data_IF_097603029441
#
_entry.id   IF_097603029441
#
_cell.length_a   1.000
_cell.length_b   1.000
_cell.length_c   1.000
_cell.angle_alpha   90.00
_cell.angle_beta   90.00
_cell.angle_gamma   90.00
#
_symmetry.space_group_name_H-M   'P 1'
#
loop_
_entity.id
_entity.type
_entity.pdbx_description
1 polymer ?
#
# COMPACT_ATOMS: atom_id res chain seq x y z
N UNK A 1 15.15 20.01 4.06
CA UNK A 1 14.97 18.86 4.33
C UNK A 1 14.75 18.38 5.58
N UNK A 2 13.71 18.51 6.21
CA UNK A 2 13.58 17.88 7.61
C UNK A 2 13.88 16.63 7.70
N UNK A 3 14.61 16.32 8.24
CA UNK A 3 15.20 14.64 8.33
C UNK A 3 13.80 14.41 9.82
N UNK A 4 12.83 14.20 9.20
CA UNK A 4 11.82 13.04 10.34
C UNK A 4 11.92 12.01 10.62
N UNK A 5 12.08 11.21 12.11
CA UNK A 5 12.71 10.42 12.06
C UNK A 5 11.95 9.19 11.83
N UNK A 6 12.39 8.05 11.36
CA UNK A 6 11.60 6.98 10.74
C UNK A 6 10.31 6.52 11.54
N UNK A 7 9.14 5.79 11.06
CA UNK A 7 8.20 5.28 12.17
C UNK A 7 8.73 4.21 12.93
N UNK A 8 8.70 4.51 14.62
CA UNK A 8 9.77 3.06 15.30
C UNK A 8 9.20 2.07 15.64
N UNK A 9 7.75 1.87 15.33
CA UNK A 9 6.67 1.35 15.36
C UNK A 9 6.43 0.17 14.74
N UNK A 10 7.29 0.06 13.12
CA UNK A 10 7.31 -0.70 12.49
C UNK A 10 7.64 -1.84 12.36
N UNK A 11 8.41 -1.87 13.64
CA UNK A 11 9.02 -3.72 13.37
C UNK A 11 10.43 -3.42 12.84
N UNK A 12 11.14 -2.82 11.73
CA UNK A 12 12.17 -2.70 11.27
C UNK A 12 12.45 -1.12 10.70
N UNK A 13 13.96 -1.02 10.64
CA UNK A 13 14.57 0.22 9.90
C UNK A 13 14.00 0.35 8.70
N UNK A 14 13.49 0.97 8.19
CA UNK A 14 13.23 1.05 6.73
C UNK A 14 14.78 1.80 5.81
N UNK A 15 14.54 1.29 4.90
CA UNK A 15 15.81 2.23 3.72
C UNK A 15 15.03 3.35 3.26
N UNK A 16 14.08 3.82 3.45
CA UNK A 16 13.94 4.83 2.58
C UNK A 16 12.00 5.37 3.15
N UNK A 17 12.01 6.48 3.80
CA UNK A 17 10.45 6.61 4.23
C UNK A 17 10.03 8.24 3.80
N UNK A 18 8.70 7.86 2.97
CA UNK A 18 8.26 9.46 2.36
C UNK A 18 7.04 9.62 3.46
N UNK A 19 6.58 10.81 3.60
CA UNK A 19 5.81 11.51 4.08
C UNK A 19 4.45 11.65 3.09
N UNK A 20 3.45 11.45 3.05
CA UNK A 20 2.26 11.89 2.47
C UNK A 20 0.97 12.46 3.50
N UNK A 21 -0.29 12.70 2.73
CA UNK A 21 -1.15 13.34 4.09
C UNK A 21 -1.67 12.22 4.36
N UNK A 22 -1.85 10.62 3.55
CA UNK A 22 -2.75 9.95 4.13
C UNK A 22 -1.70 8.96 5.16
N UNK A 23 -0.30 9.42 5.46
CA UNK A 23 0.46 8.56 6.20
C UNK A 23 1.94 7.97 5.82
N UNK A 24 2.60 7.22 6.10
CA UNK A 24 3.90 7.31 5.78
C UNK A 24 3.91 6.04 4.99
N UNK A 25 4.93 6.16 3.35
CA UNK A 25 5.08 5.08 3.08
C UNK A 25 7.09 4.46 3.06
N UNK A 26 6.82 3.38 2.97
CA UNK A 26 8.31 3.16 3.92
C UNK A 26 8.74 1.79 3.48
N UNK A 27 10.01 1.87 2.67
CA UNK A 27 10.69 0.50 1.78
C UNK A 27 11.71 -0.10 2.58
N UNK A 28 10.70 -1.08 3.02
CA UNK A 28 11.39 -2.15 3.91
C UNK A 28 12.92 -2.73 2.96
N UNK A 29 13.93 -3.16 3.85
CA UNK A 29 15.22 -4.02 3.59
C UNK A 29 14.81 -4.85 2.21
N UNK A 30 14.21 -5.69 2.06
CA UNK A 30 13.70 -7.35 1.58
C UNK A 30 12.81 -6.18 0.09
N UNK A 31 12.62 -5.26 -0.03
CA UNK A 31 11.81 -4.70 -1.30
C UNK A 31 10.36 -4.52 -1.39
N UNK A 32 9.65 -4.94 -0.38
CA UNK A 32 8.46 -4.42 -0.56
C UNK A 32 8.35 -3.38 0.45
N UNK A 33 6.85 -2.50 0.27
CA UNK A 33 6.66 -1.41 0.61
C UNK A 33 5.44 -1.01 2.06
N UNK A 34 6.18 -0.68 2.47
CA UNK A 34 5.42 -0.49 4.24
C UNK A 34 4.05 0.79 3.86
N UNK A 35 2.57 1.06 4.19
CA UNK A 35 2.09 1.46 3.91
C UNK A 35 1.60 1.87 5.46
N UNK A 36 2.22 3.13 6.07
CA UNK A 36 1.52 3.42 7.44
C UNK A 36 0.40 4.34 7.44
N UNK A 37 -0.69 4.42 7.85
CA UNK A 37 -1.87 5.50 7.35
C UNK A 37 -1.88 5.92 8.93
N UNK A 38 -2.23 7.11 8.71
CA UNK A 38 -2.80 7.84 10.01
C UNK A 38 -4.27 7.67 10.55
N UNK A 39 -3.82 7.41 11.87
CA UNK A 39 -5.57 6.59 12.64
C UNK A 39 -6.45 7.32 12.54
N UNK A 40 -7.35 6.58 11.69
CA UNK A 40 -8.96 7.67 11.14
C UNK A 40 -9.23 7.93 10.56
N UNK A 41 -7.76 7.88 9.54
CA UNK A 41 -7.67 9.01 7.90
C UNK A 41 -8.50 8.25 6.86
N UNK A 42 -9.53 9.57 6.23
CA UNK A 42 -9.98 9.03 5.22
C UNK A 42 -8.94 9.20 3.83
N UNK A 43 -9.02 8.00 3.40
CA UNK A 43 -8.78 7.62 1.72
C UNK A 43 -9.58 8.45 0.93
N UNK A 44 -9.29 9.45 0.62
CA UNK A 44 -10.17 10.39 -0.73
C UNK A 44 -9.08 9.72 -1.88
N UNK A 45 -9.55 9.80 -3.18
CA UNK A 45 -8.61 10.15 -4.26
C UNK A 45 -7.35 10.25 -4.33
N UNK A 46 -7.22 11.92 -3.97
CA UNK A 46 -5.71 12.48 -3.66
C UNK A 46 -4.62 11.82 -2.67
N UNK A 47 -5.39 11.48 -1.63
CA UNK A 47 -4.87 10.90 -0.47
C UNK A 47 -4.08 9.19 -0.84
N UNK A 48 -4.96 8.87 -1.73
CA UNK A 48 -4.66 7.22 -2.47
C UNK A 48 -3.44 7.50 -3.35
N UNK A 49 -3.97 8.14 -4.65
CA UNK A 49 -2.82 8.49 -5.51
C UNK A 49 -1.34 8.79 -4.83
N UNK A 50 -1.66 9.72 -3.54
CA UNK A 50 -0.39 10.26 -3.21
C UNK A 50 0.66 9.38 -2.50
N UNK A 51 -0.10 8.68 -2.17
CA UNK A 51 0.55 7.07 -1.21
C UNK A 51 1.22 5.74 -2.28
N UNK A 52 0.05 5.80 -3.34
CA UNK A 52 0.51 5.16 -4.46
C UNK A 52 1.97 5.64 -5.46
N UNK A 53 1.50 6.43 -5.36
CA UNK A 53 2.95 7.14 -6.06
C UNK A 53 4.23 7.35 -5.31
N UNK A 54 3.94 7.21 -3.97
CA UNK A 54 5.09 7.25 -3.20
C UNK A 54 5.98 5.92 -3.44
N UNK A 55 4.63 5.06 -2.90
CA UNK A 55 5.17 3.80 -3.11
C UNK A 55 5.89 3.41 -4.39
N UNK A 56 5.77 3.60 -5.57
CA UNK A 56 6.22 3.74 -6.74
C UNK A 56 7.47 4.10 -7.22
N UNK A 57 7.35 5.25 -6.65
CA UNK A 57 9.33 6.26 -6.54
C UNK A 57 10.31 5.60 -5.58
N UNK A 58 9.57 5.01 -4.78
CA UNK A 58 10.30 3.49 -3.79
C UNK A 58 10.93 2.57 -4.74
N UNK A 59 10.26 2.16 -5.70
CA UNK A 59 10.52 0.92 -6.22
C UNK A 59 10.72 0.88 -8.00
N UNK A 60 11.68 2.04 -8.20
CA UNK A 60 11.54 2.61 -9.79
C UNK A 60 11.73 1.04 -10.86
N UNK A 61 10.95 0.96 -11.48
CA UNK A 61 10.55 -0.09 -12.74
C UNK A 61 10.14 -1.45 -12.52
N UNK A 62 9.74 -1.44 -11.04
CA UNK A 62 9.13 -2.56 -10.85
C UNK A 62 7.55 -2.48 -9.78
N UNK A 63 6.74 -3.17 -9.88
CA UNK A 63 5.39 -3.15 -9.20
C UNK A 63 5.45 -3.22 -7.81
N UNK A 64 4.89 -2.87 -7.12
CA UNK A 64 5.04 -2.51 -5.55
C UNK A 64 4.12 -3.68 -4.56
N UNK A 65 5.20 -4.98 -4.05
CA UNK A 65 4.60 -5.78 -3.30
C UNK A 65 4.22 -4.77 -2.03
N UNK A 66 2.87 -4.88 -1.51
CA UNK A 66 2.54 -3.44 -0.22
C UNK A 66 1.86 -3.92 1.31
N UNK A 67 2.49 -4.00 2.07
CA UNK A 67 1.70 -4.23 3.03
C UNK A 67 1.07 -2.54 3.94
N UNK A 68 -0.38 -3.33 4.01
CA UNK A 68 -0.85 -1.54 4.60
C UNK A 68 -1.23 -2.03 5.75
N UNK A 69 -1.14 -1.12 6.90
CA UNK A 69 -1.27 -0.77 8.40
C UNK A 69 -2.68 0.28 8.51
N UNK A 70 -3.77 -0.85 8.32
CA UNK A 70 -5.10 0.30 8.18
C UNK A 70 -5.51 1.43 9.09
N UNK A 71 -4.99 1.17 10.99
CA UNK A 71 -4.99 1.93 11.87
C UNK A 71 -6.68 2.35 11.84
N UNK A 72 -7.52 1.72 11.83
CA UNK A 72 -9.21 2.17 11.30
C UNK A 72 -9.31 3.07 10.32
N UNK A 73 -9.00 2.84 9.30
CA UNK A 73 -8.88 4.29 8.13
C UNK A 73 -9.79 4.08 7.72
N UNK A 74 -10.69 4.79 6.82
CA UNK A 74 -11.81 4.57 5.97
C UNK A 74 -11.29 4.71 4.30
N UNK A 75 -12.21 3.90 4.02
CA UNK A 75 -12.11 4.45 1.91
C UNK A 75 -12.89 5.11 1.74
N UNK A 76 -13.06 6.06 1.21
CA UNK A 76 -14.50 6.17 -0.13
C UNK A 76 -14.95 6.16 -1.30
N UNK A 77 -15.79 5.97 -1.91
CA UNK A 77 -16.08 5.68 -3.53
C UNK A 77 -14.52 6.14 -3.90
N UNK A 78 -14.25 6.98 -4.29
CA UNK A 78 -12.92 7.86 -5.08
C UNK A 78 -11.85 7.58 -4.50
N UNK A 79 -11.68 6.89 -3.57
CA UNK A 79 -10.12 6.40 -2.82
C UNK A 79 -10.52 4.90 -3.54
N UNK A 80 -11.47 4.01 -3.46
CA UNK A 80 -11.27 2.68 -4.14
C UNK A 80 -10.90 2.82 -5.49
N UNK A 81 -11.53 3.82 -6.23
CA UNK A 81 -11.07 4.58 -7.63
C UNK A 81 -9.91 4.34 -8.00
N UNK A 82 -9.50 5.17 -6.95
CA UNK A 82 -7.92 5.38 -6.87
C UNK A 82 -7.06 3.93 -7.45
N UNK A 83 -7.46 3.57 -5.95
CA UNK A 83 -6.98 1.80 -5.57
C UNK A 83 -7.21 0.89 -7.29
N UNK A 84 -8.03 1.16 -7.62
CA UNK A 84 -8.30 0.43 -9.36
C UNK A 84 -7.92 0.82 -10.00
N UNK A 85 -7.87 2.15 -10.73
CA UNK A 85 -6.90 2.64 -11.38
C UNK A 85 -5.63 2.93 -11.39
N UNK A 86 -5.39 3.07 -10.57
CA UNK A 86 -4.12 4.14 -10.25
C UNK A 86 -2.99 2.89 -9.78
N UNK A 87 -3.69 2.36 -8.96
CA UNK A 87 -3.14 0.72 -8.26
C UNK A 87 -2.46 -0.39 -9.21
N UNK A 88 -3.88 -0.53 -10.40
CA UNK A 88 -3.89 -1.65 -10.62
C UNK A 88 -2.43 -1.94 -11.42
N UNK A 89 -1.72 -0.57 -12.07
CA UNK A 89 -0.08 -1.29 -13.01
C UNK A 89 0.67 -1.19 -12.15
N UNK A 90 0.61 -0.70 -10.76
CA UNK A 90 1.31 -0.39 -10.18
C UNK A 90 1.75 -1.44 -8.50
N UNK A 91 0.63 -2.11 -8.47
CA UNK A 91 0.90 -3.15 -7.43
C UNK A 91 0.95 -4.52 -7.91
N UNK A 92 1.95 -5.05 -7.78
CA UNK A 92 1.78 -6.50 -7.39
C UNK A 92 1.05 -7.57 -6.48
N UNK A 93 0.77 -7.44 -5.48
CA UNK A 93 0.24 -7.71 -4.27
C UNK A 93 -0.17 -6.98 -3.11
N UNK A 94 -1.17 -6.78 -2.24
CA UNK A 94 -1.61 -5.70 -1.08
C UNK A 94 -2.09 -6.61 0.14
N UNK A 95 -0.80 -7.02 0.95
CA UNK A 95 -1.54 -7.05 2.24
C UNK A 95 -2.11 -6.09 3.29
N UNK A 96 -3.67 -6.38 3.75
CA UNK A 96 -3.85 -5.27 4.59
C UNK A 96 -4.16 -5.89 6.26
N UNK A 97 -3.52 -5.30 6.97
CA UNK A 97 -3.42 -5.44 8.78
C UNK A 97 -4.28 -5.31 9.18
N UNK A 98 -4.94 -5.85 10.00
CA UNK A 98 -6.52 -5.21 10.34
C UNK A 98 -6.35 -5.73 12.07
N UNK A 99 -6.85 -4.90 13.03
CA UNK A 99 -6.40 -5.39 14.15
C UNK A 99 -7.79 -5.52 14.86
N UNK A 100 -8.90 -5.68 14.21
CA UNK A 100 -9.78 -6.60 14.78
C UNK A 100 -10.39 -7.51 13.98
N UNK A 101 -10.76 -8.80 14.60
CA UNK A 101 -11.92 -9.67 14.32
C UNK A 101 -12.45 -9.66 13.34
N UNK A 102 -13.59 -8.78 13.79
CA UNK A 102 -14.49 -8.17 13.19
C UNK A 102 -14.15 -7.84 11.58
N UNK A 103 -13.49 -6.91 11.81
CA UNK A 103 -12.96 -6.71 10.99
C UNK A 103 -12.40 -7.39 9.83
N UNK A 104 -11.46 -8.73 9.95
CA UNK A 104 -11.08 -9.83 8.95
C UNK A 104 -12.54 -10.35 8.30
N UNK A 105 -13.78 -10.81 9.30
CA UNK A 105 -14.56 -11.45 8.56
C UNK A 105 -15.61 -10.52 7.20
N UNK A 106 -15.38 -9.42 7.72
CA UNK A 106 -16.00 -8.24 7.08
C UNK A 106 -15.34 -7.80 5.78
N UNK A 107 -14.02 -7.87 5.74
CA UNK A 107 -13.32 -7.60 5.51
C UNK A 107 -12.90 -8.38 3.73
N UNK A 108 -12.88 -9.58 4.37
CA UNK A 108 -12.69 -10.83 3.35
C UNK A 108 -14.04 -10.70 2.15
N UNK A 109 -15.67 -10.32 2.66
CA UNK A 109 -16.49 -10.18 1.76
C UNK A 109 -16.41 -9.08 1.07
N UNK A 110 -15.43 -7.62 1.48
CA UNK A 110 -15.69 -6.73 0.72
C UNK A 110 -14.86 -6.69 -0.50
N UNK A 111 -13.87 -7.88 -0.14
CA UNK A 111 -12.59 -7.83 -1.02
C UNK A 111 -13.50 -8.59 -2.28
N UNK A 112 -14.04 -9.69 -2.04
CA UNK A 112 -14.64 -10.50 -3.06
C UNK A 112 -15.68 -9.59 -3.41
N UNK A 113 -16.59 -8.82 -3.01
CA UNK A 113 -17.23 -8.00 -4.02
C UNK A 113 -17.02 -6.61 -5.07
N UNK A 114 -15.22 -5.97 -4.20
CA UNK A 114 -14.63 -5.31 -5.09
C UNK A 114 -13.62 -5.69 -6.07
N UNK A 115 -13.18 -6.94 -5.98
CA UNK A 115 -12.03 -7.72 -6.97
C UNK A 115 -10.89 -7.15 -7.46
N UNK A 116 -9.94 -6.18 -6.80
CA UNK A 116 -9.09 -5.84 -6.94
C UNK A 116 -8.30 -6.21 -8.28
N UNK A 117 -7.68 -5.65 -9.68
CA UNK A 117 -7.26 -6.52 -10.39
C UNK A 117 -5.52 -6.88 -9.71
N UNK A 118 -5.46 -7.04 -8.50
CA UNK A 118 -3.92 -7.63 -7.87
C UNK A 118 -4.66 -8.32 -6.68
N UNK A 119 -4.22 -9.16 -6.54
CA UNK A 119 -3.75 -10.19 -5.48
C UNK A 119 -4.14 -9.32 -3.85
N UNK A 120 -4.93 -9.81 -3.41
CA UNK A 120 -5.03 -8.60 -2.30
C UNK A 120 -5.71 -9.35 -0.85
N UNK A 121 -5.13 -9.19 0.80
CA UNK A 121 -5.37 -10.06 1.46
C UNK A 121 -5.35 -9.56 2.66
N UNK A 122 -6.77 -10.04 3.65
CA UNK A 122 -6.13 -9.44 4.92
C UNK A 122 -5.55 -10.29 5.98
N UNK A 123 -4.37 -9.41 6.70
CA UNK A 123 -3.82 -10.50 8.02
C UNK A 123 -4.34 -9.81 9.46
N UNK A 124 -4.06 -10.44 10.44
CA UNK A 124 -3.96 -10.52 11.62
C UNK A 124 -3.20 -9.70 12.42
N UNK A 125 -1.58 -10.37 12.19
CA UNK A 125 -0.40 -9.96 12.29
C UNK A 125 0.55 -9.24 11.09
N UNK A 126 1.94 -9.04 11.22
CA UNK A 126 2.61 -8.25 9.87
C UNK A 126 3.26 -9.35 9.24
N UNK A 127 4.01 -11.03 10.22
CA UNK A 127 4.74 -11.01 10.27
C UNK A 127 4.17 -12.45 9.09
N UNK A 128 2.63 -13.03 9.16
CA UNK A 128 2.10 -13.65 8.45
C UNK A 128 2.18 -12.76 6.99
N UNK A 129 1.65 -11.69 6.70
CA UNK A 129 1.51 -10.72 5.35
C UNK A 129 2.92 -10.58 5.11
N UNK A 130 3.82 -10.45 5.68
CA UNK A 130 5.75 -10.76 5.07
C UNK A 130 5.94 -11.89 4.49
N UNK A 131 5.73 -12.98 5.14
CA UNK A 131 5.81 -14.47 4.18
C UNK A 131 4.84 -14.52 3.13
N UNK A 132 3.26 -13.62 2.78
CA UNK A 132 3.06 -13.86 1.58
C UNK A 132 3.57 -13.09 0.60
N UNK A 133 3.75 -11.78 0.89
CA UNK A 133 4.08 -10.70 -0.15
C UNK A 133 5.64 -10.62 -0.54
N UNK A 134 6.21 -11.64 0.11
CA UNK A 134 7.80 -11.31 0.01
C UNK A 134 8.22 -11.92 -1.23
N UNK A 135 7.52 -13.21 -1.96
CA UNK A 135 7.32 -13.62 -3.13
C UNK A 135 6.85 -12.77 -4.31
N UNK A 136 6.57 -12.17 -4.38
CA UNK A 136 5.73 -10.38 -5.12
C UNK A 136 6.49 -9.76 -5.46
N UNK A 137 7.70 -9.54 -4.72
CA UNK A 137 8.61 -8.07 -4.78
C UNK A 137 9.36 -8.65 -6.33
N UNK A 138 10.31 -8.02 -6.82
CA UNK A 138 10.62 -7.42 -8.17
C UNK A 138 10.08 -7.63 -9.59
N UNK A 139 8.35 -7.69 -9.08
CA UNK A 139 7.61 -7.76 -11.05
C UNK A 139 8.00 -6.72 -11.60
N UNK A 140 8.21 -6.43 -12.84
CA UNK A 140 8.62 -5.41 -13.13
C UNK A 140 6.93 -4.95 -13.63
N UNK A 141 7.10 -3.14 -14.16
CA UNK A 141 6.08 -2.32 -14.13
C UNK A 141 5.97 -2.49 -15.69
N UNK A 142 4.75 -2.79 -15.96
CA UNK A 142 4.57 -2.61 -17.58
C UNK A 142 4.31 -1.43 -18.10
N UNK A 143 3.84 -1.61 -19.44
CA UNK A 143 3.99 -0.38 -20.12
C UNK A 143 2.60 0.45 -19.41
N UNK A 144 1.83 0.03 -19.10
CA UNK A 144 0.56 1.03 -18.91
C UNK A 144 0.42 1.33 -17.39
N UNK A 145 1.74 1.21 -17.02
CA UNK A 145 2.12 1.38 -15.52
C UNK A 145 3.06 2.92 -15.51
N UNK A 146 4.21 3.10 -16.41
CA UNK A 146 4.84 3.65 -17.28
C UNK A 146 4.38 4.84 -17.37
N UNK A 147 3.72 4.62 -18.23
CA UNK A 147 2.47 5.81 -19.23
C UNK A 147 1.93 6.23 -18.01
N UNK A 148 1.62 5.53 -17.07
CA UNK A 148 0.17 6.11 -16.12
C UNK A 148 1.61 7.06 -15.48
N UNK A 149 2.95 6.73 -14.72
CA UNK A 149 3.45 7.50 -13.87
C UNK A 149 4.14 9.13 -14.66
N UNK A 150 4.26 8.45 -16.07
CA UNK A 150 4.58 10.05 -16.68
C UNK A 150 3.47 10.66 -17.08
N UNK A 151 2.27 10.34 -17.31
CA UNK A 151 1.01 11.19 -16.92
C UNK A 151 0.80 11.92 -15.84
N UNK A 152 1.51 11.44 -14.75
CA UNK A 152 1.10 12.05 -13.26
C UNK A 152 2.07 12.38 -12.91
N UNK A 153 3.50 12.87 -13.54
CA UNK A 153 5.09 13.60 -13.16
C UNK A 153 4.07 15.34 -13.74
#
# INVERSE_FOLDING_TARGET
MTQVTPPTHLGFEPVTTLYCSGGTVNLHPDGYVVSDLVPRTTQTWDTACEMLLAGASLAPGFKQAAIVITNESRTERDGRRAFAEVGAPLLSCVALIVRSRVSEVTGNFFLRLNRPAYPTRLFGSVEAAVEWVVPHVGQPIGPEGIELLERMR
#
